data_IF_903491218861
#
_entry.id   IF_903491218861
#
_cell.length_a   1.000
_cell.length_b   1.000
_cell.length_c   1.000
_cell.angle_alpha   90.00
_cell.angle_beta   90.00
_cell.angle_gamma   90.00
#
_symmetry.space_group_name_H-M   'P 1'
#
loop_
_entity.id
_entity.type
_entity.pdbx_description
1 polymer ?
#
# COMPACT_ATOMS: atom_id res chain seq x y z
N UNK A 1 -46.52 -39.53 49.89
CA UNK A 1 -46.95 -37.92 48.94
C UNK A 1 -45.40 -37.81 48.85
N UNK A 2 -45.03 -38.10 47.21
CA UNK A 2 -44.22 -37.90 46.86
C UNK A 2 -43.65 -36.70 46.03
N UNK A 3 -42.37 -35.66 46.87
CA UNK A 3 -42.95 -34.33 45.85
C UNK A 3 -41.81 -34.89 45.00
N UNK A 4 -42.10 -34.31 43.38
CA UNK A 4 -41.17 -34.34 42.12
C UNK A 4 -40.54 -32.85 42.19
N UNK A 5 -39.38 -32.90 42.17
CA UNK A 5 -38.51 -31.75 42.16
C UNK A 5 -38.27 -31.50 40.53
N UNK A 6 -39.10 -30.98 39.58
CA UNK A 6 -38.58 -30.45 38.22
C UNK A 6 -37.72 -29.73 38.15
N UNK A 7 -36.50 -30.13 37.66
CA UNK A 7 -35.17 -29.13 37.73
C UNK A 7 -35.27 -28.87 35.88
N UNK A 8 -35.77 -27.12 36.02
CA UNK A 8 -36.19 -26.38 34.64
C UNK A 8 -33.95 -26.46 34.24
N UNK A 9 -33.52 -27.18 33.51
CA UNK A 9 -32.45 -26.61 33.04
C UNK A 9 -32.43 -25.52 32.12
N UNK A 10 -32.23 -24.46 32.03
CA UNK A 10 -31.92 -22.97 31.82
C UNK A 10 -30.47 -23.49 30.27
N UNK A 11 -30.82 -24.12 29.21
CA UNK A 11 -29.63 -23.73 28.39
C UNK A 11 -29.37 -22.35 27.84
N UNK A 12 -28.85 -21.74 28.24
CA UNK A 12 -27.70 -20.49 27.39
C UNK A 12 -27.43 -20.80 26.55
N UNK A 13 -27.71 -20.75 25.55
CA UNK A 13 -26.74 -20.77 24.01
C UNK A 13 -26.37 -18.96 24.13
N UNK A 14 -25.21 -19.14 24.50
CA UNK A 14 -23.88 -17.89 24.48
C UNK A 14 -24.14 -18.04 22.87
N UNK A 15 -24.22 -17.50 22.24
CA UNK A 15 -24.33 -16.90 20.84
C UNK A 15 -22.53 -16.30 20.73
N UNK A 16 -21.62 -16.97 20.87
CA UNK A 16 -20.38 -16.22 20.37
C UNK A 16 -20.36 -15.51 19.45
N UNK A 17 -20.75 -14.61 18.68
CA UNK A 17 -20.81 -13.23 18.23
C UNK A 17 -19.08 -13.34 18.08
N UNK A 18 -18.45 -14.09 16.75
CA UNK A 18 -17.20 -13.65 16.43
C UNK A 18 -16.60 -12.21 16.30
N UNK A 19 -16.68 -11.18 17.91
CA UNK A 19 -16.10 -10.26 17.48
C UNK A 19 -14.94 -10.30 16.94
N UNK A 20 -14.73 -9.71 15.94
CA UNK A 20 -13.68 -9.74 15.11
C UNK A 20 -12.91 -8.57 15.65
N UNK A 21 -11.44 -8.24 15.79
CA UNK A 21 -10.74 -7.39 16.50
C UNK A 21 -10.75 -6.09 15.52
N UNK A 22 -11.06 -4.92 15.92
CA UNK A 22 -10.75 -3.97 15.42
C UNK A 22 -9.69 -3.10 15.56
N UNK A 23 -8.74 -2.50 14.33
CA UNK A 23 -7.96 -2.26 14.20
C UNK A 23 -7.83 -0.39 14.15
N UNK A 24 -7.88 0.19 14.91
CA UNK A 24 -7.94 1.94 14.79
C UNK A 24 -6.69 2.71 14.45
N UNK A 25 -6.58 3.56 13.35
CA UNK A 25 -5.28 4.23 12.93
C UNK A 25 -5.97 5.79 13.00
N UNK A 26 -5.69 6.34 14.55
CA UNK A 26 -6.04 7.52 14.81
C UNK A 26 -5.14 8.69 14.73
N UNK A 27 -4.90 9.67 13.74
CA UNK A 27 -3.77 10.37 13.39
C UNK A 27 -3.84 11.46 14.59
N UNK A 28 -4.71 11.41 14.76
CA UNK A 28 -4.31 12.23 17.14
C UNK A 28 -3.39 11.68 17.51
N UNK A 29 -3.45 10.70 17.85
CA UNK A 29 -2.45 9.73 18.40
C UNK A 29 -1.16 10.08 18.79
N UNK A 30 -0.34 9.38 19.43
CA UNK A 30 1.08 9.59 19.87
C UNK A 30 1.69 8.71 18.97
N UNK A 31 0.87 7.60 18.50
CA UNK A 31 1.61 6.77 17.03
C UNK A 31 1.17 7.19 15.90
N UNK A 32 0.73 8.57 15.92
CA UNK A 32 1.40 9.14 14.36
C UNK A 32 1.56 10.30 14.95
N UNK A 33 3.12 10.89 15.52
CA UNK A 33 3.81 11.92 15.37
C UNK A 33 3.70 13.01 14.18
N UNK A 34 3.49 14.26 14.51
CA UNK A 34 3.84 15.33 12.95
C UNK A 34 4.57 15.43 12.77
N UNK A 35 4.72 14.82 11.53
CA UNK A 35 5.74 14.59 10.20
C UNK A 35 5.49 15.63 9.19
N UNK A 36 6.61 15.52 8.13
CA UNK A 36 6.51 16.25 6.46
C UNK A 36 6.03 15.15 5.86
N UNK A 37 5.86 14.29 6.03
CA UNK A 37 5.38 12.96 4.76
C UNK A 37 6.58 12.07 4.70
N UNK A 38 6.14 10.78 3.82
CA UNK A 38 6.77 9.75 3.01
C UNK A 38 7.44 10.10 2.06
N UNK A 39 8.98 9.96 1.81
CA UNK A 39 9.42 9.84 0.61
C UNK A 39 9.42 7.88 0.03
N UNK A 40 9.51 7.06 0.88
CA UNK A 40 9.47 5.94 0.23
C UNK A 40 8.21 4.86 1.46
N UNK A 41 8.02 3.98 0.78
CA UNK A 41 6.90 2.99 0.71
C UNK A 41 7.41 2.61 1.73
N UNK A 42 6.49 2.39 3.13
CA UNK A 42 6.49 1.97 4.23
C UNK A 42 5.57 1.02 4.81
N UNK A 43 5.55 0.41 5.98
CA UNK A 43 4.22 -0.19 6.62
C UNK A 43 4.49 0.51 7.95
N UNK A 44 3.16 0.95 8.61
CA UNK A 44 3.33 1.64 10.04
C UNK A 44 1.62 1.16 10.85
N UNK A 45 2.14 0.19 11.83
CA UNK A 45 0.64 -0.53 12.21
C UNK A 45 0.01 -0.70 11.64
N UNK A 46 0.16 -2.12 10.46
CA UNK A 46 -0.36 -2.79 9.11
C UNK A 46 -0.98 -1.72 8.09
N UNK A 47 -0.55 -0.81 7.98
CA UNK A 47 -1.06 0.82 6.92
C UNK A 47 0.20 0.70 6.53
N UNK A 48 0.14 0.03 5.06
CA UNK A 48 1.40 0.58 3.61
C UNK A 48 0.55 1.76 3.61
N UNK A 49 1.63 2.81 3.61
CA UNK A 49 1.95 4.15 3.30
C UNK A 49 2.90 3.95 1.60
N UNK A 50 2.29 4.39 0.84
CA UNK A 50 2.77 4.47 -0.70
C UNK A 50 3.24 5.76 -1.43
N UNK A 51 3.93 6.20 -0.95
CA UNK A 51 3.88 7.79 -1.51
C UNK A 51 3.98 7.66 -3.29
N UNK A 52 4.97 6.31 -4.15
CA UNK A 52 4.95 6.38 -5.05
C UNK A 52 6.02 7.23 -6.12
N UNK A 53 6.11 8.16 -7.12
CA UNK A 53 7.60 8.30 -7.63
C UNK A 53 8.21 9.51 -6.60
N UNK A 54 9.15 9.79 -6.88
CA UNK A 54 10.25 10.55 -5.83
C UNK A 54 9.83 11.72 -6.25
N UNK A 55 9.13 12.35 -7.04
CA UNK A 55 8.63 13.63 -7.56
C UNK A 55 7.59 13.71 -6.25
N UNK A 56 6.83 12.98 -5.61
CA UNK A 56 5.93 12.72 -4.98
C UNK A 56 6.28 13.70 -3.53
N UNK A 57 6.08 14.42 -2.85
CA UNK A 57 6.22 15.40 -1.98
C UNK A 57 5.20 15.63 -0.95
N UNK A 58 5.16 15.73 0.56
CA UNK A 58 4.13 15.69 1.44
C UNK A 58 2.94 14.49 1.52
N UNK A 59 3.30 13.40 1.08
CA UNK A 59 2.06 12.57 1.20
C UNK A 59 2.71 11.76 2.22
N UNK A 60 1.31 11.58 3.18
CA UNK A 60 1.51 10.68 4.91
C UNK A 60 1.94 11.95 5.57
N UNK A 61 2.13 13.39 5.12
CA UNK A 61 2.30 14.39 6.52
C UNK A 61 0.83 14.11 7.39
N UNK A 62 1.29 13.85 8.55
CA UNK A 62 0.38 14.09 9.82
C UNK A 62 0.88 15.63 10.65
N UNK A 63 -0.29 16.46 10.78
CA UNK A 63 -0.26 17.96 11.18
C UNK A 63 -1.20 18.16 11.73
N UNK A 64 -1.25 18.93 12.65
CA UNK A 64 -2.61 20.18 13.14
C UNK A 64 -3.15 20.43 12.47
N UNK A 65 -4.60 20.29 12.59
CA UNK A 65 -6.02 20.74 12.15
C UNK A 65 -7.55 19.98 13.10
N UNK A 66 -7.86 20.84 12.82
CA UNK A 66 -9.09 20.52 13.72
C UNK A 66 -10.59 20.09 12.43
N UNK A 67 -10.99 19.19 12.64
CA UNK A 67 -12.32 18.92 12.12
C UNK A 67 -13.25 18.26 13.11
N UNK A 68 -14.90 18.58 13.11
CA UNK A 68 -15.39 17.96 13.46
C UNK A 68 -16.28 16.84 12.84
N UNK A 69 -16.53 16.02 13.28
CA UNK A 69 -17.49 14.95 12.57
C UNK A 69 -18.45 14.45 12.90
N UNK A 70 -19.77 13.70 12.11
CA UNK A 70 -21.18 13.59 12.64
C UNK A 70 -21.49 12.58 13.55
N UNK A 71 -20.23 11.83 14.32
CA UNK A 71 -20.29 11.21 14.55
C UNK A 71 -20.02 11.54 16.23
N UNK A 72 -18.94 13.05 16.38
CA UNK A 72 -18.66 13.91 17.64
C UNK A 72 -17.16 13.78 17.43
N UNK A 73 -16.51 12.72 16.91
CA UNK A 73 -15.17 12.44 17.00
C UNK A 73 -14.72 14.20 16.80
N UNK A 74 -13.73 14.44 17.50
CA UNK A 74 -12.95 16.15 17.52
C UNK A 74 -11.26 15.35 16.75
N UNK A 75 -11.49 15.56 14.90
CA UNK A 75 -9.98 15.38 14.61
C UNK A 75 -9.61 16.43 15.18
N UNK A 76 -8.15 16.39 15.33
CA UNK A 76 -6.89 17.26 16.36
C UNK A 76 -6.10 17.20 15.33
N UNK A 77 -5.34 16.11 14.72
CA UNK A 77 -4.50 16.13 13.33
C UNK A 77 -5.26 15.28 12.31
N UNK A 78 -4.64 15.62 11.24
CA UNK A 78 -4.44 15.14 9.58
C UNK A 78 -3.49 14.17 9.00
N UNK A 79 -4.01 13.57 8.60
CA UNK A 79 -3.16 12.82 7.75
C UNK A 79 -2.90 12.87 6.14
N UNK A 80 -2.22 13.59 5.32
CA UNK A 80 -2.64 13.96 3.83
C UNK A 80 -2.32 13.29 2.94
N UNK A 81 -3.41 12.72 1.89
CA UNK A 81 -3.03 11.82 0.92
C UNK A 81 -2.23 12.66 -0.28
N UNK A 82 -2.40 14.49 0.00
CA UNK A 82 -1.93 15.36 -0.83
C UNK A 82 -1.70 15.40 -2.35
N UNK A 83 -2.71 14.69 -3.02
CA UNK A 83 -2.79 14.73 -4.46
C UNK A 83 -3.75 13.54 -4.88
N UNK A 84 -3.91 13.10 -6.14
CA UNK A 84 -4.42 11.74 -6.77
C UNK A 84 -3.66 10.73 -6.54
N UNK A 85 -4.55 9.29 -6.53
CA UNK A 85 -3.41 7.80 -6.18
C UNK A 85 -3.07 8.06 -7.65
N UNK A 86 -3.32 8.31 -9.10
CA UNK A 86 -2.90 8.57 -10.53
C UNK A 86 -2.80 9.44 -10.91
N UNK A 87 -1.92 9.19 -12.18
CA UNK A 87 -1.67 10.12 -12.85
C UNK A 87 -2.27 10.09 -14.25
N UNK A 88 -3.63 9.15 -14.50
CA UNK A 88 -4.08 9.55 -16.25
C UNK A 88 -4.61 10.07 -15.75
N UNK A 89 -5.51 10.72 -16.58
CA UNK A 89 -7.02 11.09 -17.36
C UNK A 89 -8.15 9.43 -16.72
N UNK A 90 -9.19 9.60 -16.19
CA UNK A 90 -9.95 8.85 -15.40
C UNK A 90 -9.70 7.94 -14.32
N UNK A 91 -10.70 7.00 -14.02
CA UNK A 91 -10.36 6.55 -12.66
C UNK A 91 -9.56 4.98 -12.85
N UNK A 92 -8.39 4.57 -12.50
CA UNK A 92 -7.50 3.55 -11.89
C UNK A 92 -8.06 2.81 -10.64
N UNK A 93 -8.30 1.61 -11.42
CA UNK A 93 -8.55 0.84 -10.54
C UNK A 93 -7.10 0.37 -9.52
N UNK A 94 -6.15 0.50 -10.23
CA UNK A 94 -4.98 0.13 -9.41
C UNK A 94 -3.96 1.99 -8.99
N UNK A 95 -4.14 2.17 -7.68
CA UNK A 95 -3.62 3.47 -7.52
C UNK A 95 -2.09 2.92 -8.18
N UNK A 96 -1.21 4.32 -8.27
CA UNK A 96 0.01 4.29 -8.89
C UNK A 96 1.01 5.26 -7.89
N UNK A 97 0.28 6.23 -6.54
CA UNK A 97 0.94 7.24 -5.84
C UNK A 97 -0.03 7.40 -4.94
N UNK A 98 0.55 7.97 -4.13
CA UNK A 98 -0.24 8.76 -2.94
C UNK A 98 -1.51 7.84 -1.84
N UNK A 99 -1.45 6.79 -1.87
CA UNK A 99 -2.37 5.87 -1.56
C UNK A 99 -1.94 5.00 -0.02
N UNK A 100 -2.57 4.60 0.63
CA UNK A 100 -2.61 3.96 1.38
C UNK A 100 -3.61 2.30 1.19
N UNK A 101 -2.71 1.29 1.66
CA UNK A 101 -3.55 0.31 1.93
C UNK A 101 -3.45 -0.80 3.45
N UNK A 102 -3.99 -1.56 3.45
CA UNK A 102 -4.03 -2.47 4.57
C UNK A 102 -4.69 -3.85 4.23
N UNK A 103 -4.10 -5.32 4.64
CA UNK A 103 -4.62 -6.53 4.19
C UNK A 103 -5.59 -6.63 5.09
N UNK A 104 -6.74 -7.14 4.65
CA UNK A 104 -7.83 -7.82 5.42
C UNK A 104 -8.30 -9.72 5.44
N UNK A 105 -8.10 -10.33 6.41
CA UNK A 105 -7.89 -12.12 6.02
C UNK A 105 -9.30 -12.22 5.73
N UNK A 106 -10.43 -11.48 5.13
CA UNK A 106 -11.87 -11.53 4.70
C UNK A 106 -12.66 -10.63 5.09
N UNK A 107 -13.49 -10.93 5.06
CA UNK A 107 -15.03 -10.18 5.69
C UNK A 107 -14.45 -8.60 6.65
N UNK A 108 -14.56 -7.29 5.97
CA UNK A 108 -14.23 -6.33 6.89
C UNK A 108 -14.88 -4.96 6.64
N UNK A 109 -15.54 -3.90 8.03
CA UNK A 109 -16.00 -3.11 8.15
C UNK A 109 -15.37 -1.34 8.26
N UNK A 110 -15.09 -0.73 7.20
CA UNK A 110 -14.12 -0.03 7.39
C UNK A 110 -15.04 1.46 7.10
N UNK A 111 -14.37 2.11 8.47
CA UNK A 111 -15.32 3.12 8.55
C UNK A 111 -13.54 4.35 8.67
N UNK A 112 -13.86 5.60 7.73
CA UNK A 112 -12.83 6.46 7.38
C UNK A 112 -13.45 8.02 7.51
N UNK A 113 -12.89 8.91 8.61
CA UNK A 113 -12.98 10.17 9.14
C UNK A 113 -12.04 10.73 7.92
N UNK A 114 -12.30 11.67 7.17
CA UNK A 114 -11.80 12.64 6.36
C UNK A 114 -12.39 13.88 5.73
N UNK A 115 -11.65 14.51 5.17
CA UNK A 115 -12.11 15.95 4.71
C UNK A 115 -11.59 16.69 3.23
N UNK A 116 -11.76 17.51 2.28
CA UNK A 116 -11.68 17.58 1.37
C UNK A 116 -10.07 18.42 1.11
N UNK A 117 -9.15 17.73 0.73
CA UNK A 117 -8.04 18.49 0.93
C UNK A 117 -7.78 20.18 0.27
N UNK A 118 -8.75 20.24 0.01
CA UNK A 118 -8.93 21.70 -0.78
C UNK A 118 -10.21 22.17 -1.19
N UNK A 119 -10.63 22.85 -2.37
CA UNK A 119 -12.01 23.47 -2.89
C UNK A 119 -12.09 22.41 -4.41
N UNK A 120 -13.29 22.68 -4.15
CA UNK A 120 -13.89 20.99 -5.34
C UNK A 120 -14.60 20.06 -4.58
N UNK A 121 -15.04 19.40 -5.93
CA UNK A 121 -15.81 18.06 -5.96
C UNK A 121 -14.25 16.69 -5.54
N UNK A 122 -14.29 16.12 -4.69
CA UNK A 122 -13.01 14.99 -4.38
C UNK A 122 -13.68 13.58 -4.24
N UNK A 123 -13.09 13.05 -4.62
CA UNK A 123 -13.85 11.63 -4.50
C UNK A 123 -12.50 10.83 -3.71
N UNK A 124 -13.08 9.69 -2.86
CA UNK A 124 -12.49 8.77 -2.29
C UNK A 124 -12.88 7.18 -2.61
N UNK A 125 -11.80 6.20 -3.48
CA UNK A 125 -12.06 5.40 -3.33
C UNK A 125 -11.63 4.44 -2.58
N UNK A 126 -12.07 3.24 -2.71
CA UNK A 126 -11.64 1.48 -1.92
C UNK A 126 -11.57 0.74 -2.96
N UNK A 127 -10.65 0.31 -3.03
CA UNK A 127 -10.48 -1.31 -4.29
C UNK A 127 -9.88 -2.14 -4.02
N UNK A 128 -9.49 -3.01 -4.87
CA UNK A 128 -8.60 -4.04 -4.28
C UNK A 128 -7.24 -4.20 -5.13
N UNK A 129 -7.22 -3.48 -5.99
CA UNK A 129 -6.49 -3.22 -7.05
C UNK A 129 -6.22 -3.39 -8.12
N UNK A 130 -7.45 -4.83 -8.40
CA UNK A 130 -8.27 -5.04 -9.81
C UNK A 130 -9.63 -4.16 -10.06
N UNK A 131 -10.14 -3.95 -8.84
CA UNK A 131 -11.93 -3.91 -8.73
C UNK A 131 -11.38 -2.15 -7.98
N UNK A 132 -12.30 -1.55 -8.44
CA UNK A 132 -13.24 -0.12 -7.54
C UNK A 132 -14.21 -1.19 -6.38
N UNK A 133 -13.87 -0.54 -5.35
CA UNK A 133 -15.18 -1.22 -4.60
C UNK A 133 -16.42 -0.47 -3.98
N UNK A 134 -15.89 1.03 -3.90
CA UNK A 134 -16.63 1.85 -3.52
C UNK A 134 -15.95 3.31 -3.81
N UNK A 135 -17.02 4.29 -4.26
CA UNK A 135 -16.63 5.55 -4.43
C UNK A 135 -17.35 6.70 -3.79
N UNK A 136 -17.09 7.60 -3.69
CA UNK A 136 -17.63 8.74 -2.31
C UNK A 136 -17.59 10.12 -3.10
N UNK A 137 -17.88 10.71 -3.50
CA UNK A 137 -17.76 12.11 -4.02
C UNK A 137 -18.64 13.21 -3.03
N UNK A 138 -17.21 14.12 -2.53
CA UNK A 138 -18.12 14.89 -1.69
C UNK A 138 -17.65 16.41 -2.50
N UNK A 139 -18.80 17.46 -2.63
CA UNK A 139 -18.87 18.35 -2.65
C UNK A 139 -17.93 19.75 -1.75
N UNK A 140 -16.89 20.16 -2.26
CA UNK A 140 -16.29 21.24 -1.17
C UNK A 140 -17.07 21.57 0.13
N UNK A 141 -17.31 20.60 1.08
CA UNK A 141 -17.48 20.85 2.71
C UNK A 141 -16.49 21.20 3.03
N UNK A 142 -16.60 21.98 3.86
CA UNK A 142 -15.55 22.59 5.56
C UNK A 142 -16.06 21.62 6.19
N UNK A 143 -16.98 20.30 6.32
CA UNK A 143 -17.39 19.20 7.34
C UNK A 143 -16.94 18.25 7.24
N UNK A 144 -16.51 17.34 8.53
CA UNK A 144 -15.67 16.33 8.17
C UNK A 144 -16.97 14.99 8.15
N UNK A 145 -16.49 14.04 7.28
CA UNK A 145 -17.73 13.04 6.52
C UNK A 145 -16.68 12.01 7.16
N UNK A 146 -18.05 10.77 7.09
CA UNK A 146 -17.06 9.43 7.59
C UNK A 146 -18.14 8.43 6.32
N UNK A 147 -17.08 7.53 5.62
CA UNK A 147 -16.96 6.85 4.62
C UNK A 147 -16.84 4.90 5.52
N UNK A 148 -18.19 4.63 5.59
CA UNK A 148 -18.24 3.27 6.01
C UNK A 148 -18.78 2.31 4.86
N UNK A 149 -17.60 1.18 4.52
CA UNK A 149 -18.17 0.09 3.31
C UNK A 149 -17.80 -0.84 4.25
N UNK A 150 -18.80 -1.91 4.14
CA UNK A 150 -18.38 -3.28 4.49
C UNK A 150 -17.94 -3.95 2.94
N UNK A 151 -16.58 -4.69 2.99
CA UNK A 151 -16.17 -5.31 2.46
C UNK A 151 -16.78 -6.83 2.67
N UNK A 152 -17.14 -7.47 1.66
CA UNK A 152 -17.37 -9.07 1.66
C UNK A 152 -16.79 -10.01 0.72
N UNK A 153 -15.65 -10.68 0.95
CA UNK A 153 -14.52 -11.31 0.22
C UNK A 153 -13.46 -12.24 0.59
N UNK A 154 -12.87 -12.78 0.11
CA UNK A 154 -11.81 -13.40 0.88
C UNK A 154 -10.30 -12.30 1.29
N UNK A 155 -9.35 -13.14 1.91
CA UNK A 155 -8.52 -12.13 2.20
C UNK A 155 -7.96 -11.21 1.00
N UNK A 156 -7.93 -9.98 1.34
CA UNK A 156 -7.57 -9.20 0.45
C UNK A 156 -6.47 -8.07 0.98
N UNK A 157 -5.38 -7.33 -0.25
CA UNK A 157 -5.34 -6.09 0.09
C UNK A 157 -6.61 -4.87 -0.07
N UNK A 158 -6.94 -3.91 0.66
CA UNK A 158 -7.76 -2.86 0.79
C UNK A 158 -7.36 -1.14 0.45
N UNK A 159 -6.79 -0.93 -1.29
CA UNK A 159 -6.46 0.19 -1.27
C UNK A 159 -7.19 1.75 -1.27
N UNK A 160 -7.02 2.31 -0.20
CA UNK A 160 -7.44 3.99 -0.42
C UNK A 160 -6.98 4.99 -1.03
N UNK A 161 -7.75 5.67 -1.38
CA UNK A 161 -6.88 6.58 -2.79
C UNK A 161 -7.88 7.66 -2.92
N UNK A 162 -7.52 9.06 -2.94
CA UNK A 162 -8.23 9.98 -3.81
C UNK A 162 -7.99 10.31 -5.42
N UNK A 163 -8.85 11.05 -6.17
CA UNK A 163 -8.74 11.73 -7.13
C UNK A 163 -7.74 12.50 -7.02
N UNK A 164 -8.08 13.61 -6.09
CA UNK A 164 -7.52 14.45 -5.63
C UNK A 164 -6.99 14.83 -4.05
N UNK A 165 -6.33 16.03 -3.39
CA UNK A 165 -5.64 15.92 -2.29
C UNK A 165 -7.40 15.53 -1.39
N UNK A 166 -7.17 14.41 -0.30
CA UNK A 166 -7.79 14.62 0.72
C UNK A 166 -7.38 14.33 2.22
N UNK A 167 -7.64 14.45 2.82
CA UNK A 167 -7.20 14.19 4.36
C UNK A 167 -7.98 13.72 4.95
N UNK A 168 -7.30 12.34 5.90
CA UNK A 168 -7.90 11.52 6.66
C UNK A 168 -7.24 12.17 8.20
N UNK A 169 -8.41 11.74 9.19
CA UNK A 169 -8.26 12.18 10.69
C UNK A 169 -8.14 11.03 11.25
N UNK A 170 -8.95 9.83 10.89
CA UNK A 170 -9.23 8.15 11.75
C UNK A 170 -9.62 7.20 10.74
N UNK A 171 -9.19 6.10 10.68
CA UNK A 171 -9.64 5.03 9.91
C UNK A 171 -9.66 3.97 11.24
N UNK A 172 -11.04 3.29 11.11
CA UNK A 172 -10.86 2.00 11.67
C UNK A 172 -11.09 0.60 10.38
N UNK A 173 -10.86 -0.51 10.65
CA UNK A 173 -11.35 -1.53 9.92
C UNK A 173 -11.25 -2.98 11.02
N UNK A 174 -12.16 -4.03 10.90
CA UNK A 174 -12.18 -4.73 11.30
C UNK A 174 -11.53 -6.13 10.39
N UNK A 175 -10.70 -7.26 11.09
CA UNK A 175 -10.38 -8.20 10.60
C UNK A 175 -9.10 -8.17 10.02
N UNK A 176 -7.95 -7.10 10.15
CA UNK A 176 -7.03 -6.85 9.99
C UNK A 176 -5.66 -7.54 9.81
N UNK A 177 -5.61 -8.15 8.82
CA UNK A 177 -4.41 -9.01 8.58
C UNK A 177 -2.83 -8.41 9.22
N UNK A 178 -1.87 -9.48 8.73
CA UNK A 178 -0.51 -8.60 9.15
C UNK A 178 0.14 -8.27 6.91
N UNK A 179 0.28 -7.03 7.23
CA UNK A 179 0.23 -5.91 5.83
C UNK A 179 1.76 -6.49 5.46
N UNK A 180 2.16 -6.46 4.47
CA UNK A 180 3.71 -5.78 4.04
C UNK A 180 3.71 -5.42 2.93
N UNK A 181 4.45 -4.72 2.60
CA UNK A 181 5.05 -4.04 1.00
C UNK A 181 4.96 -5.38 0.05
N UNK A 182 3.82 -4.89 -1.55
CA UNK A 182 4.12 -6.27 -2.28
C UNK A 182 5.43 -5.60 -2.76
N UNK A 183 6.02 -6.43 -3.92
CA UNK A 183 7.34 -6.18 -4.68
C UNK A 183 7.03 -5.19 -5.95
N UNK A 184 5.96 -5.19 -5.93
CA UNK A 184 5.46 -3.55 -6.84
C UNK A 184 5.35 -2.20 -5.89
N UNK A 185 5.28 -2.52 -4.33
CA UNK A 185 5.32 -0.74 -4.25
C UNK A 185 6.42 -0.60 -4.10
N UNK A 186 7.76 -1.52 -4.23
CA UNK A 186 9.31 -0.74 -3.96
C UNK A 186 9.72 -0.78 -5.25
N UNK A 187 8.85 -0.88 -6.61
CA UNK A 187 9.52 -0.94 -7.92
C UNK A 187 9.56 0.95 -8.49
N UNK A 188 10.40 1.40 -8.13
CA UNK A 188 10.90 2.50 -9.33
C UNK A 188 11.24 1.51 -10.40
N UNK A 189 10.82 1.80 -11.45
CA UNK A 189 11.01 1.33 -12.64
C UNK A 189 12.55 1.89 -13.08
N UNK A 190 13.56 0.37 -13.01
CA UNK A 190 15.03 1.21 -13.32
C UNK A 190 15.01 0.73 -15.10
N UNK A 191 15.17 2.17 -16.04
CA UNK A 191 14.93 2.10 -17.15
C UNK A 191 16.41 1.18 -18.01
N UNK A 192 17.23 0.62 -17.10
CA UNK A 192 18.50 -0.16 -17.25
C UNK A 192 17.91 -1.32 -18.27
N UNK A 193 19.11 -1.33 -19.11
CA UNK A 193 18.69 -2.49 -20.60
C UNK A 193 19.11 -3.73 -19.93
N UNK A 194 19.21 -4.89 -20.48
CA UNK A 194 19.79 -6.30 -20.41
C UNK A 194 20.03 -6.85 -21.53
N UNK A 195 20.57 -7.02 -22.46
CA UNK A 195 21.42 -7.69 -23.44
C UNK A 195 22.07 -9.00 -23.54
N UNK A 196 22.08 -9.74 -24.55
CA UNK A 196 23.23 -10.29 -24.70
C UNK A 196 23.42 -10.74 -26.07
N UNK A 197 24.75 -10.75 -26.36
CA UNK A 197 25.75 -11.44 -27.79
C UNK A 197 26.56 -12.16 -27.59
N UNK A 198 25.95 -13.49 -27.51
CA UNK A 198 26.68 -14.72 -27.37
C UNK A 198 26.90 -15.23 -26.12
N UNK A 199 28.49 -15.21 -25.43
CA UNK A 199 28.60 -15.34 -24.17
C UNK A 199 28.80 -13.90 -23.52
N UNK A 200 28.29 -12.92 -24.23
CA UNK A 200 28.76 -11.61 -23.38
C UNK A 200 27.40 -11.00 -23.08
N UNK A 201 26.97 -10.25 -22.09
CA UNK A 201 25.70 -10.08 -20.89
C UNK A 201 26.30 -8.59 -21.09
N UNK A 202 25.32 -7.72 -21.65
CA UNK A 202 25.66 -6.31 -21.63
C UNK A 202 24.35 -5.63 -20.77
N UNK A 203 24.43 -4.60 -20.22
CA UNK A 203 24.11 -3.43 -19.12
C UNK A 203 24.05 -2.23 -19.75
N UNK A 204 22.87 -1.62 -20.15
CA UNK A 204 22.71 -0.12 -21.06
C UNK A 204 21.88 0.60 -19.98
N UNK A 205 22.07 2.24 -20.00
CA UNK A 205 20.95 2.80 -19.43
C UNK A 205 20.67 3.28 -17.50
N UNK A 206 21.94 2.47 -17.28
CA UNK A 206 21.67 2.73 -15.14
C UNK A 206 22.15 4.29 -15.54
N UNK A 207 21.05 4.44 -14.50
CA UNK A 207 20.87 5.87 -13.93
C UNK A 207 21.23 6.19 -12.39
N UNK A 208 21.85 4.88 -11.90
CA UNK A 208 22.13 5.08 -10.50
C UNK A 208 23.70 4.99 -10.74
N UNK A 209 24.85 5.58 -9.62
CA UNK A 209 26.10 5.79 -9.48
C UNK A 209 26.51 4.76 -8.22
N UNK A 210 25.62 3.49 -8.04
CA UNK A 210 25.61 2.32 -7.33
C UNK A 210 24.51 1.29 -7.76
N UNK A 211 24.73 0.85 -8.50
CA UNK A 211 24.29 -0.63 -9.10
C UNK A 211 24.26 -1.58 -8.33
N UNK A 212 24.44 -2.32 -7.97
CA UNK A 212 24.43 -3.78 -7.47
C UNK A 212 23.68 -4.81 -8.63
N UNK A 213 25.18 -5.72 -9.14
CA UNK A 213 24.80 -6.57 -10.25
C UNK A 213 25.04 -8.19 -9.75
N UNK A 214 23.49 -8.83 -9.67
CA UNK A 214 23.96 -10.16 -9.31
C UNK A 214 23.01 -10.72 -10.23
N UNK A 215 24.26 -12.20 -11.48
CA UNK A 215 23.74 -13.02 -12.01
C UNK A 215 23.54 -14.61 -11.58
N UNK A 216 22.28 -14.95 -11.35
CA UNK A 216 22.20 -16.39 -11.49
C UNK A 216 21.91 -17.23 -12.41
N UNK A 217 22.47 -18.67 -12.62
CA UNK A 217 22.05 -19.26 -13.26
C UNK A 217 20.50 -20.01 -13.24
N UNK A 218 19.65 -21.08 -13.62
CA UNK A 218 18.74 -21.86 -14.11
C UNK A 218 18.10 -22.28 -12.40
N UNK A 219 19.74 -22.84 -11.95
CA UNK A 219 19.03 -23.59 -10.68
C UNK A 219 19.18 -22.44 -9.11
N UNK A 220 19.41 -21.25 -9.70
CA UNK A 220 19.38 -20.03 -8.35
C UNK A 220 20.62 -19.58 -8.12
N UNK A 221 21.58 -20.61 -8.02
CA UNK A 221 23.05 -20.11 -7.94
C UNK A 221 23.61 -18.98 -8.33
N UNK A 222 23.92 -18.47 -7.94
CA UNK A 222 25.06 -17.06 -8.03
C UNK A 222 26.87 -17.13 -8.84
N UNK A 223 26.42 -16.73 -9.96
CA UNK A 223 27.54 -17.16 -10.50
C UNK A 223 27.97 -15.60 -10.88
N UNK A 224 27.90 -14.80 -10.78
CA UNK A 224 28.34 -13.29 -10.53
C UNK A 224 27.91 -12.49 -9.70
N UNK A 225 28.99 -11.53 -8.90
CA UNK A 225 27.98 -10.20 -8.30
C UNK A 225 29.30 -9.04 -8.86
N UNK A 226 28.95 -7.77 -9.01
CA UNK A 226 29.68 -6.99 -9.38
C UNK A 226 28.60 -5.73 -9.10
N UNK A 227 29.29 -4.39 -8.13
CA UNK A 227 28.52 -2.91 -8.51
C UNK A 227 29.35 -2.51 -9.48
N UNK A 228 28.49 -1.42 -10.23
CA UNK A 228 29.09 -0.39 -11.06
C UNK A 228 28.26 1.16 -11.62
N UNK A 229 29.03 1.96 -11.45
CA UNK A 229 28.33 3.42 -11.60
C UNK A 229 28.03 3.14 -12.81
N UNK A 230 28.12 2.30 -13.93
CA UNK A 230 28.21 2.93 -15.45
C UNK A 230 27.53 1.89 -15.77
N UNK A 231 27.17 2.12 -17.28
CA UNK A 231 26.72 0.75 -18.56
C UNK A 231 28.30 -0.13 -18.52
N UNK A 232 27.85 -1.44 -18.38
CA UNK A 232 28.83 -2.52 -17.95
C UNK A 232 28.57 -3.93 -18.85
N UNK A 233 29.80 -4.39 -19.09
CA UNK A 233 29.47 -5.70 -19.71
C UNK A 233 30.34 -6.63 -19.24
N UNK A 234 30.29 -7.93 -19.14
CA UNK A 234 30.89 -9.05 -18.93
C UNK A 234 30.48 -10.81 -19.29
N UNK A 235 31.67 -11.35 -19.42
CA UNK A 235 31.59 -12.64 -19.91
C UNK A 235 30.52 -13.88 -18.88
N UNK A 236 29.90 -14.69 -19.52
CA UNK A 236 29.55 -15.93 -18.83
C UNK A 236 29.89 -16.77 -19.69
N UNK A 237 30.82 -18.20 -19.25
CA UNK A 237 31.28 -19.26 -19.63
C UNK A 237 30.64 -20.21 -19.66
N UNK A 238 29.76 -20.30 -19.51
CA UNK A 238 28.83 -21.56 -19.68
C UNK A 238 27.20 -20.99 -20.60
N UNK A 239 27.17 -21.62 -21.27
CA UNK A 239 25.71 -21.46 -22.15
C UNK A 239 24.75 -22.14 -21.60
N UNK A 240 23.50 -20.96 -21.55
CA UNK A 240 22.29 -21.34 -20.46
C UNK A 240 21.04 -19.99 -20.32
N UNK A 241 20.19 -20.27 -20.15
CA UNK A 241 19.20 -19.64 -19.39
C UNK A 241 20.01 -18.90 -18.02
N UNK A 242 20.30 -17.15 -18.00
CA UNK A 242 20.53 -16.65 -16.65
C UNK A 242 19.25 -15.55 -16.40
N UNK A 243 19.80 -14.97 -14.90
CA UNK A 243 18.34 -14.30 -14.80
C UNK A 243 19.50 -13.24 -14.36
N UNK A 244 19.29 -12.17 -14.88
CA UNK A 244 20.27 -10.63 -14.30
C UNK A 244 19.99 -9.67 -13.30
N UNK A 245 20.12 -9.77 -12.02
CA UNK A 245 19.18 -8.97 -10.87
C UNK A 245 20.09 -7.23 -11.10
N UNK A 246 19.21 -6.42 -11.08
CA UNK A 246 20.30 -4.91 -11.11
C UNK A 246 19.17 -4.49 -9.71
N UNK A 247 19.75 -3.82 -8.97
CA UNK A 247 19.49 -3.34 -7.64
C UNK A 247 20.00 -2.13 -6.99
N UNK A 248 19.89 -1.12 -7.14
CA UNK A 248 20.44 0.55 -7.08
C UNK A 248 18.85 1.16 -6.12
N UNK A 249 19.62 2.78 -5.61
CA UNK A 249 18.19 3.74 -5.35
C UNK A 249 17.56 4.12 -6.17
N UNK A 250 17.53 3.82 -7.74
CA UNK A 250 16.82 3.95 -8.80
C UNK A 250 15.80 2.85 -8.79
N UNK A 251 15.99 2.03 -8.55
CA UNK A 251 14.84 0.39 -8.30
C UNK A 251 15.75 -0.70 -8.29
N UNK A 252 14.78 -1.63 -8.56
CA UNK A 252 14.99 -3.11 -8.27
C UNK A 252 14.81 -3.70 -10.49
N UNK A 253 15.48 -4.73 -10.83
CA UNK A 253 15.11 -4.87 -12.56
C UNK A 253 15.71 -6.45 -12.69
N UNK A 254 14.93 -7.89 -12.60
CA UNK A 254 15.10 -8.35 -13.13
C UNK A 254 14.90 -9.18 -14.68
N UNK A 255 16.49 -9.45 -14.93
CA UNK A 255 15.79 -9.56 -16.97
C UNK A 255 16.11 -11.01 -16.92
N UNK A 256 15.53 -11.28 -17.33
CA UNK A 256 16.34 -13.37 -18.31
C UNK A 256 16.88 -13.57 -19.48
N UNK A 257 17.66 -13.66 -19.28
CA UNK A 257 19.09 -13.38 -20.48
C UNK A 257 19.55 -15.12 -21.27
N UNK A 258 19.30 -15.31 -22.13
CA UNK A 258 19.93 -16.54 -23.32
C UNK A 258 21.24 -16.45 -23.31
N UNK A 259 22.54 -17.14 -22.86
CA UNK A 259 23.67 -17.06 -23.38
C UNK A 259 24.04 -17.81 -24.63
N UNK A 260 24.25 -18.16 -25.60
CA UNK A 260 24.61 -18.74 -26.52
C UNK A 260 25.89 -19.58 -26.97
#
# INVERSE_FOLDING_TARGET
MKKSLLLLAFAVVATVGNVKAQTTWDFASAAWPVTTGELTSTVKNNLALVPGPATVVNFAAVEASTASFPDGYPGTKRFKLNGGGYTSTGVNTTPTQRYIYFKTNGNSTINIWYKNGGSGDRTMYIGTGTAILTSKTYSNSNDGLILTYDYVGPAANLYIYGDQSLNIYKMTATNVGTTVLGVNDVKKDMKATVATNGNKVMISNLESKNTQVNVFNANGSLVKAMTTSTDANFEVNTKGLYIVNLKSEAGEKSVKVLVR
#
